data_IF_021735467841
#
_entry.id   IF_021735467841
#
_cell.length_a   1.000
_cell.length_b   1.000
_cell.length_c   1.000
_cell.angle_alpha   90.00
_cell.angle_beta   90.00
_cell.angle_gamma   90.00
#
_symmetry.space_group_name_H-M   'P 1'
#
loop_
_entity.id
_entity.type
_entity.pdbx_description
1 polymer ?
#
# COMPACT_ATOMS: atom_id res chain seq x y z
N UNK A 1 2.10 10.48 -15.48
CA UNK A 1 3.44 9.71 -15.61
C UNK A 1 3.81 9.31 -14.23
N UNK A 2 4.12 8.41 -14.37
CA UNK A 2 4.24 6.99 -13.10
C UNK A 2 3.94 5.88 -12.67
N UNK A 3 3.35 4.69 -13.48
CA UNK A 3 2.78 3.59 -13.53
C UNK A 3 3.58 3.04 -14.12
N UNK A 4 4.72 2.95 -15.17
CA UNK A 4 5.77 2.58 -15.10
C UNK A 4 6.29 2.07 -14.47
N UNK A 5 7.44 3.11 -13.66
CA UNK A 5 8.18 3.42 -12.68
C UNK A 5 8.01 2.87 -11.29
N UNK A 6 6.70 2.66 -11.34
CA UNK A 6 5.97 2.04 -9.67
C UNK A 6 5.84 0.42 -10.57
N UNK A 7 5.38 0.21 -12.02
CA UNK A 7 5.52 -1.16 -11.97
C UNK A 7 6.94 -1.65 -11.99
N UNK A 8 7.63 -1.14 -12.75
CA UNK A 8 9.16 -1.95 -12.54
C UNK A 8 9.84 -2.33 -11.19
N UNK A 9 9.48 -1.00 -10.04
CA UNK A 9 9.78 -0.93 -8.87
C UNK A 9 9.02 -2.55 -7.95
N UNK A 10 7.75 -2.57 -8.22
CA UNK A 10 7.70 -3.48 -7.83
C UNK A 10 7.80 -4.87 -7.99
N UNK A 11 7.91 -5.01 -9.34
CA UNK A 11 8.49 -6.23 -10.13
C UNK A 11 9.93 -6.69 -9.48
N UNK A 12 10.55 -5.67 -9.19
CA UNK A 12 12.15 -5.66 -8.99
C UNK A 12 12.13 -5.79 -7.13
N UNK A 13 10.89 -5.88 -6.46
CA UNK A 13 10.76 -6.26 -5.01
C UNK A 13 11.92 -7.59 -4.89
N UNK A 14 12.91 -7.86 -3.99
CA UNK A 14 13.89 -9.39 -4.07
C UNK A 14 12.57 -10.36 -3.34
N UNK A 15 11.79 -10.76 -3.21
CA UNK A 15 10.71 -11.72 -2.62
C UNK A 15 9.78 -12.43 -4.26
N UNK A 16 9.37 -13.50 -4.09
CA UNK A 16 8.53 -14.31 -4.78
C UNK A 16 7.18 -14.18 -4.34
N UNK A 17 6.95 -14.10 -3.41
CA UNK A 17 5.78 -14.14 -2.64
C UNK A 17 5.47 -13.42 -1.19
N UNK A 18 4.35 -12.43 -1.44
CA UNK A 18 4.00 -11.86 0.03
C UNK A 18 2.74 -11.57 0.14
N UNK A 19 2.57 -12.02 1.12
CA UNK A 19 0.72 -12.06 1.98
C UNK A 19 0.93 -10.33 3.09
N UNK A 20 -0.22 -10.28 2.72
CA UNK A 20 -0.53 -9.32 3.68
C UNK A 20 -1.41 -9.26 4.73
N UNK A 21 -1.26 -9.38 5.67
CA UNK A 21 -2.33 -9.57 6.91
C UNK A 21 -2.50 -8.15 7.25
N UNK A 22 -3.91 -7.76 7.37
CA UNK A 22 -4.25 -6.59 7.54
C UNK A 22 -4.77 -6.70 8.68
N UNK A 23 -4.22 -6.04 10.06
CA UNK A 23 -4.59 -5.57 11.00
C UNK A 23 -5.79 -4.39 11.18
N UNK A 24 -5.89 -3.35 10.95
CA UNK A 24 -6.60 -2.43 11.12
C UNK A 24 -6.70 -1.65 9.30
N UNK A 25 -7.46 -1.35 9.11
CA UNK A 25 -7.89 -0.03 8.20
C UNK A 25 -8.70 0.91 8.71
N UNK A 26 -8.78 2.54 8.35
CA UNK A 26 -9.13 3.44 8.18
C UNK A 26 -9.81 4.36 6.96
N UNK A 27 -10.72 4.80 6.49
CA UNK A 27 -10.63 5.38 5.45
C UNK A 27 -11.50 6.66 5.82
N UNK A 28 -10.72 8.10 5.04
CA UNK A 28 -11.59 9.58 5.21
C UNK A 28 -11.46 9.98 4.19
N UNK A 29 -12.61 10.72 3.93
CA UNK A 29 -12.56 11.56 2.89
C UNK A 29 -11.39 12.44 2.93
N UNK A 30 -11.05 13.09 1.80
CA UNK A 30 -10.07 14.74 1.78
C UNK A 30 -10.67 15.21 0.46
N UNK A 31 -9.24 16.25 0.31
CA UNK A 31 -9.72 17.22 -0.16
C UNK A 31 -9.91 16.98 -1.88
N UNK A 32 -10.66 17.23 -2.33
CA UNK A 32 -11.42 16.92 -3.93
C UNK A 32 -11.80 15.83 -4.90
N UNK A 33 -13.07 15.40 -3.60
CA UNK A 33 -13.31 14.04 -3.61
C UNK A 33 -12.53 12.76 -3.55
N UNK A 34 -11.66 13.19 -3.11
CA UNK A 34 -10.62 12.49 -2.69
C UNK A 34 -10.63 11.08 -1.60
N UNK A 35 -9.90 9.87 -1.20
CA UNK A 35 -10.34 9.48 -0.01
C UNK A 35 -8.63 8.93 0.60
N UNK A 36 -8.32 9.71 1.81
CA UNK A 36 -7.58 8.89 2.52
C UNK A 36 -7.32 7.64 3.10
N UNK A 37 -6.65 6.60 2.41
CA UNK A 37 -6.79 5.04 3.70
C UNK A 37 -5.11 5.26 4.22
N UNK A 38 -5.15 5.04 5.50
CA UNK A 38 -4.07 4.34 6.67
C UNK A 38 -4.63 2.76 6.52
N UNK A 39 -3.53 2.34 6.71
CA UNK A 39 -3.67 0.71 6.48
C UNK A 39 -2.19 0.42 7.43
N UNK A 40 -2.45 -0.91 8.86
CA UNK A 40 -1.47 -0.89 9.71
C UNK A 40 -1.48 -2.54 9.88
N UNK A 41 -0.93 -2.99 9.72
CA UNK A 41 -0.87 -4.59 9.80
C UNK A 41 0.54 -5.27 9.60
N UNK A 42 0.75 -6.77 9.11
CA UNK A 42 1.99 -7.37 9.39
C UNK A 42 2.14 -7.99 7.52
N UNK A 43 3.44 -7.96 6.97
CA UNK A 43 3.78 -8.68 5.93
C UNK A 43 4.68 -10.27 6.45
N UNK A 44 3.70 -11.28 5.91
CA UNK A 44 4.67 -12.53 5.87
C UNK A 44 5.40 -12.58 4.23
N UNK A 45 6.85 -12.73 3.78
CA UNK A 45 7.41 -12.63 2.88
C UNK A 45 7.87 -14.03 2.84
N UNK A 46 7.80 -15.00 1.41
CA UNK A 46 7.96 -16.32 1.15
C UNK A 46 7.79 -17.11 1.82
N UNK A 47 8.73 -17.62 2.34
CA UNK A 47 8.64 -18.98 3.70
C UNK A 47 8.62 -18.28 5.16
N UNK A 48 9.10 -17.28 5.05
CA UNK A 48 9.71 -16.69 6.25
C UNK A 48 8.54 -16.05 7.22
N UNK A 49 8.84 -16.96 8.42
CA UNK A 49 7.78 -17.26 9.72
C UNK A 49 7.35 -16.59 10.31
N UNK A 50 8.54 -15.13 10.08
CA UNK A 50 8.42 -13.92 11.45
C UNK A 50 7.84 -12.47 10.27
N UNK A 51 6.23 -12.36 11.00
CA UNK A 51 5.77 -11.08 10.51
C UNK A 51 6.37 -9.89 10.42
N UNK A 52 6.20 -8.88 9.50
CA UNK A 52 7.22 -7.82 9.70
C UNK A 52 6.10 -7.04 9.73
N UNK A 53 6.06 -6.29 10.94
CA UNK A 53 5.08 -4.83 10.83
C UNK A 53 5.56 -3.83 9.57
N UNK A 54 3.89 -3.67 9.61
CA UNK A 54 3.82 -2.28 8.16
C UNK A 54 2.40 -1.36 8.42
N UNK A 55 3.29 -0.47 7.80
CA UNK A 55 2.38 1.04 7.41
C UNK A 55 1.54 1.10 5.83
N UNK A 56 1.11 1.41 5.75
CA UNK A 56 1.07 1.67 4.22
C UNK A 56 -0.37 2.98 4.10
N UNK A 57 0.00 4.14 3.67
CA UNK A 57 -1.22 4.81 3.17
C UNK A 57 -1.22 5.36 1.74
N UNK A 58 -2.79 5.28 1.74
CA UNK A 58 -3.33 5.84 -0.16
C UNK A 58 -3.92 7.12 0.07
N UNK A 59 -3.61 7.65 -0.55
CA UNK A 59 -4.35 8.71 -1.47
C UNK A 59 -5.55 8.57 -2.61
N UNK A 60 -6.59 7.62 -2.34
CA UNK A 60 -7.61 8.00 -3.82
C UNK A 60 -7.77 8.93 -3.94
N UNK A 61 -8.39 9.20 -5.29
CA UNK A 61 -8.62 10.35 -6.48
C UNK A 61 -9.87 9.84 -7.54
N UNK A 62 -10.82 10.54 -7.69
CA UNK A 62 -11.59 10.29 -8.62
C UNK A 62 -11.43 10.17 -9.70
N UNK A 63 -11.63 9.18 -11.07
CA UNK A 63 -11.32 9.44 -12.47
C UNK A 63 -12.33 8.88 -12.95
N UNK A 64 -13.23 9.54 -14.15
CA UNK A 64 -14.12 8.61 -14.79
C UNK A 64 -14.77 7.50 -13.92
N UNK A 65 -15.11 7.83 -12.84
CA UNK A 65 -16.33 6.99 -12.29
C UNK A 65 -15.93 6.31 -11.41
N UNK A 66 -14.07 6.16 -11.43
CA UNK A 66 -13.87 4.99 -10.77
C UNK A 66 -13.09 6.07 -9.85
N UNK A 67 -11.82 5.04 -8.89
CA UNK A 67 -10.86 5.92 -8.06
C UNK A 67 -9.41 5.46 -8.44
N UNK A 68 -8.35 6.17 -8.56
CA UNK A 68 -7.24 6.15 -8.79
C UNK A 68 -6.14 5.96 -7.53
N UNK A 69 -4.85 5.16 -7.25
CA UNK A 69 -3.96 5.64 -6.28
C UNK A 69 -3.12 6.80 -6.88
N UNK A 70 -3.54 8.35 -6.49
CA UNK A 70 -2.35 9.07 -6.41
C UNK A 70 -1.14 9.31 -6.03
N UNK A 71 -1.48 8.81 -4.17
CA UNK A 71 -0.07 8.59 -3.90
C UNK A 71 -0.33 7.26 -3.07
N UNK A 72 0.60 6.55 -2.89
CA UNK A 72 1.16 4.91 -2.02
C UNK A 72 2.32 5.67 -1.55
N UNK A 73 2.54 5.65 0.45
CA UNK A 73 3.52 5.70 0.94
C UNK A 73 3.39 4.03 1.82
N UNK A 74 4.54 3.55 1.82
CA UNK A 74 4.60 1.87 2.26
C UNK A 74 5.72 2.81 3.13
N UNK A 75 6.04 1.84 4.47
CA UNK A 75 6.75 1.50 5.47
C UNK A 75 6.85 0.53 6.27
N UNK A 76 8.04 -0.40 6.66
CA UNK A 76 8.18 -1.03 7.39
C UNK A 76 8.09 -0.33 8.95
N UNK A 77 7.55 -1.36 9.98
CA UNK A 77 7.65 -0.82 11.13
C UNK A 77 8.87 -1.76 11.80
N UNK A 78 10.17 -0.74 11.46
CA UNK A 78 11.18 -1.27 12.40
C UNK A 78 11.24 -1.36 13.55
N UNK A 79 10.92 -2.46 14.71
CA UNK A 79 11.04 -2.07 16.14
C UNK A 79 12.41 -1.68 16.51
#
# INVERSE_FOLDING_TARGET
MGAPAILEKLTNLPFQKVQHQIATFNAQPSHGDGIIVLVTGALLVDEEQRPMNYTQCFKLMPENGSYYVLNDVFRLVMG
#
